data_IF_630147874148
#
_entry.id   IF_630147874148
#
_cell.length_a   1.000
_cell.length_b   1.000
_cell.length_c   1.000
_cell.angle_alpha   90.00
_cell.angle_beta   90.00
_cell.angle_gamma   90.00
#
_symmetry.space_group_name_H-M   'P 1'
#
loop_
_entity.id
_entity.type
_entity.pdbx_description
1 polymer ?
#
# COMPACT_ATOMS: atom_id res chain seq x y z
N UNK A 1 44.90 -11.27 48.49
CA UNK A 1 44.09 -12.13 48.14
C UNK A 1 42.08 -11.94 48.23
N UNK A 2 41.88 -11.23 49.52
CA UNK A 2 40.27 -11.10 49.78
C UNK A 2 39.92 -10.24 48.81
N UNK A 3 40.80 -9.05 48.69
CA UNK A 3 40.11 -7.83 47.61
C UNK A 3 39.56 -8.28 46.43
N UNK A 4 40.48 -8.95 45.63
CA UNK A 4 40.24 -9.96 44.14
C UNK A 4 39.08 -10.77 44.28
N UNK A 5 38.71 -11.10 45.13
CA UNK A 5 38.11 -12.32 45.11
C UNK A 5 36.19 -11.61 45.81
N UNK A 6 35.98 -10.59 46.42
CA UNK A 6 35.24 -9.55 46.40
C UNK A 6 34.79 -8.27 45.39
N UNK A 7 35.87 -8.58 44.29
CA UNK A 7 35.67 -7.62 43.06
C UNK A 7 35.29 -8.76 42.08
N UNK A 8 35.22 -9.96 42.08
CA UNK A 8 34.93 -11.32 41.82
C UNK A 8 33.77 -11.61 41.62
N UNK A 9 33.96 -11.85 43.24
CA UNK A 9 31.61 -12.02 42.98
C UNK A 9 30.84 -10.98 43.14
N UNK A 10 31.39 -9.63 43.20
CA UNK A 10 30.41 -8.20 42.81
C UNK A 10 30.14 -8.30 41.63
N UNK A 11 31.24 -8.28 40.11
CA UNK A 11 30.90 -8.62 39.08
C UNK A 11 29.71 -9.57 38.63
N UNK A 12 30.38 -10.93 38.91
CA UNK A 12 28.85 -12.23 38.74
C UNK A 12 28.14 -12.20 39.61
N UNK A 13 27.76 -10.93 40.39
CA UNK A 13 26.71 -10.98 41.22
C UNK A 13 25.81 -10.24 40.25
N UNK A 14 26.35 -9.07 39.99
CA UNK A 14 25.67 -8.00 38.78
C UNK A 14 25.71 -8.05 37.98
N UNK A 15 26.37 -9.28 36.93
CA UNK A 15 26.05 -10.14 35.83
C UNK A 15 24.49 -10.61 35.68
N UNK A 16 24.49 -11.91 36.02
CA UNK A 16 23.14 -12.52 37.24
C UNK A 16 22.16 -11.90 37.21
N UNK A 17 22.05 -10.53 38.02
CA UNK A 17 20.83 -9.64 38.34
C UNK A 17 20.48 -8.73 36.80
N UNK A 18 21.49 -8.87 35.92
CA UNK A 18 21.28 -7.68 34.42
C UNK A 18 20.62 -9.54 33.75
N UNK A 19 20.90 -10.70 33.55
CA UNK A 19 20.55 -11.89 33.04
C UNK A 19 19.34 -12.11 33.52
N UNK A 20 18.97 -12.22 34.87
CA UNK A 20 17.49 -11.89 35.35
C UNK A 20 16.61 -10.93 35.05
N UNK A 21 17.09 -9.86 35.13
CA UNK A 21 16.28 -8.60 34.20
C UNK A 21 15.92 -8.82 32.99
N UNK A 22 16.90 -9.23 32.17
CA UNK A 22 16.47 -9.38 30.31
C UNK A 22 15.92 -10.17 30.28
N UNK A 23 15.40 -11.62 31.05
CA UNK A 23 14.71 -13.10 31.29
C UNK A 23 13.43 -12.44 31.26
N UNK A 24 13.25 -11.57 32.45
CA UNK A 24 12.05 -10.62 32.70
C UNK A 24 11.33 -10.45 31.92
N UNK A 25 12.45 -9.55 31.35
CA UNK A 25 11.17 -8.41 30.31
C UNK A 25 11.16 -9.39 28.76
N UNK A 26 11.75 -10.53 28.38
CA UNK A 26 11.57 -11.27 27.77
C UNK A 26 10.32 -12.37 27.47
N UNK A 27 10.04 -12.89 28.86
CA UNK A 27 8.75 -13.39 29.34
C UNK A 27 7.62 -12.75 29.69
N UNK A 28 8.09 -11.02 30.04
CA UNK A 28 6.79 -10.17 30.12
C UNK A 28 6.40 -10.25 28.52
N UNK A 29 7.21 -9.67 27.07
CA UNK A 29 6.88 -9.73 26.13
C UNK A 29 6.78 -10.75 25.21
N UNK A 30 6.76 -12.11 25.69
CA UNK A 30 5.74 -13.09 25.17
C UNK A 30 4.05 -13.74 25.80
N UNK A 31 4.15 -13.08 27.28
CA UNK A 31 2.74 -13.15 27.97
C UNK A 31 2.01 -12.24 27.15
N UNK A 32 2.27 -11.53 27.02
CA UNK A 32 1.00 -9.90 25.87
C UNK A 32 1.04 -10.54 24.51
N UNK A 33 -0.11 -11.79 24.30
CA UNK A 33 -0.36 -11.73 22.59
C UNK A 33 -1.40 -10.22 22.10
N UNK A 34 -0.42 -9.75 21.41
CA UNK A 34 -1.37 -8.59 20.99
C UNK A 34 -2.96 -9.12 20.31
N UNK A 35 -3.63 -8.86 20.52
CA UNK A 35 -4.94 -9.12 19.99
C UNK A 35 -4.57 -9.01 18.12
N UNK A 36 -4.31 -10.37 17.64
CA UNK A 36 -4.47 -9.68 15.83
C UNK A 36 -5.69 -10.20 15.37
N UNK A 37 -6.29 -8.50 15.02
CA UNK A 37 -7.46 -8.54 14.45
C UNK A 37 -7.22 -9.09 13.01
N UNK A 38 -8.41 -10.00 12.43
CA UNK A 38 -8.07 -10.56 11.00
C UNK A 38 -7.98 -9.57 9.46
N UNK A 39 -8.13 -8.42 9.80
CA UNK A 39 -8.48 -7.33 8.91
C UNK A 39 -7.27 -6.28 9.30
N UNK A 40 -5.92 -6.69 9.81
CA UNK A 40 -4.86 -5.98 9.87
C UNK A 40 -3.48 -6.34 9.62
N UNK A 41 -4.13 -7.29 8.27
CA UNK A 41 -2.63 -7.57 7.61
C UNK A 41 -2.72 -6.34 6.40
N UNK A 42 -1.82 -6.17 6.01
CA UNK A 42 -1.43 -5.84 5.16
C UNK A 42 -1.99 -5.82 3.91
N UNK A 43 -2.59 -4.77 3.10
CA UNK A 43 -3.53 -4.95 2.00
C UNK A 43 -2.80 -4.30 0.61
N UNK A 44 -3.03 -5.36 -0.24
CA UNK A 44 -1.87 -4.32 -1.21
C UNK A 44 -2.82 -3.30 -1.92
N UNK A 45 -1.81 -2.55 -2.66
CA UNK A 45 -2.63 -1.21 -3.15
C UNK A 45 -1.75 -1.19 -4.33
N UNK A 46 -2.76 0.00 -5.15
CA UNK A 46 -1.72 0.63 -6.31
C UNK A 46 -2.46 1.67 -6.20
N UNK A 47 -1.33 2.38 -6.45
CA UNK A 47 -1.28 4.44 -6.44
C UNK A 47 -0.58 4.93 -8.07
N UNK A 48 -1.56 5.71 -8.69
CA UNK A 48 -0.96 6.37 -10.05
C UNK A 48 -1.11 7.36 -9.77
N UNK A 49 0.52 8.00 -10.16
CA UNK A 49 0.52 9.63 -10.18
C UNK A 49 0.27 10.13 -11.65
N UNK A 50 -0.53 10.76 -11.83
CA UNK A 50 -0.49 11.87 -13.56
C UNK A 50 0.42 12.68 -13.52
N UNK A 51 0.51 13.15 -14.65
CA UNK A 51 1.60 14.29 -15.48
C UNK A 51 0.63 14.97 -16.38
N UNK A 52 0.45 16.15 -16.47
CA UNK A 52 0.24 16.76 -17.95
C UNK A 52 -1.76 16.84 -17.46
N UNK A 53 -2.05 16.75 -16.52
CA UNK A 53 -3.17 17.26 -16.42
C UNK A 53 -3.61 18.28 -15.17
N UNK A 54 -2.94 18.91 -15.14
CA UNK A 54 -2.52 20.38 -14.18
C UNK A 54 -4.10 21.50 -14.75
N UNK A 55 -4.50 21.63 -13.98
CA UNK A 55 -6.00 22.53 -13.57
C UNK A 55 -6.95 22.01 -14.76
N UNK A 56 -6.87 20.62 -15.52
CA UNK A 56 -8.19 19.63 -15.96
C UNK A 56 -8.70 19.23 -14.64
N UNK A 57 -10.14 19.47 -15.03
CA UNK A 57 -11.13 18.37 -14.09
C UNK A 57 -11.08 16.96 -14.36
N UNK A 58 -10.94 15.63 -13.96
CA UNK A 58 -10.88 14.18 -14.11
C UNK A 58 -10.92 13.50 -13.21
N UNK A 59 -11.68 12.21 -13.31
CA UNK A 59 -12.22 11.18 -12.51
C UNK A 59 -11.22 9.84 -13.25
N UNK A 60 -10.91 9.08 -11.96
CA UNK A 60 -9.91 7.97 -12.61
C UNK A 60 -10.85 6.68 -11.91
N UNK A 61 -10.85 5.28 -13.05
CA UNK A 61 -10.98 4.39 -12.68
C UNK A 61 -10.01 3.56 -13.00
N UNK A 62 -9.87 2.19 -12.26
CA UNK A 62 -9.10 1.18 -12.72
C UNK A 62 -10.21 0.19 -13.37
N UNK A 63 -9.99 -0.11 -14.24
CA UNK A 63 -11.14 -1.19 -15.64
C UNK A 63 -10.90 -2.64 -15.13
N UNK A 64 -11.40 -3.72 -14.53
CA UNK A 64 -10.59 -4.63 -13.99
C UNK A 64 -11.19 -6.07 -14.98
N UNK A 65 -10.24 -6.90 -15.25
CA UNK A 65 -10.44 -7.90 -16.16
C UNK A 65 -11.58 -8.92 -15.22
N UNK A 66 -11.44 -8.95 -14.42
CA UNK A 66 -12.90 -9.92 -13.90
C UNK A 66 -14.08 -8.71 -12.78
N UNK A 67 -15.20 -9.28 -12.93
CA UNK A 67 -16.10 -8.65 -12.35
C UNK A 67 -16.59 -8.35 -11.24
N UNK A 68 -15.35 -9.02 -10.15
CA UNK A 68 -15.07 -8.25 -8.91
C UNK A 68 -13.33 -8.82 -7.97
N UNK A 69 -13.55 -7.96 -7.23
CA UNK A 69 -12.50 -7.76 -6.45
C UNK A 69 -12.85 -7.82 -5.01
N UNK A 70 -12.38 -8.50 -4.07
CA UNK A 70 -12.72 -7.94 -2.32
C UNK A 70 -14.42 -7.31 -2.47
N UNK A 71 -15.01 -6.54 -1.92
CA UNK A 71 -15.86 -5.44 -2.15
C UNK A 71 -16.69 -5.17 -3.12
N UNK A 72 -15.43 -5.08 -3.72
CA UNK A 72 -16.20 -4.26 -5.09
C UNK A 72 -16.58 -5.36 -6.50
N UNK A 73 -17.31 -4.86 -7.18
CA UNK A 73 -17.90 -5.67 -8.21
C UNK A 73 -18.66 -4.60 -9.31
N UNK A 74 -18.90 -5.24 -10.35
CA UNK A 74 -19.50 -4.32 -11.81
C UNK A 74 -21.36 -4.56 -10.71
N UNK A 75 -22.15 -3.12 -11.56
CA UNK A 75 -23.55 -3.11 -11.07
C UNK A 75 -24.08 -4.16 -11.65
N UNK A 76 -25.06 -4.91 -10.58
CA UNK A 76 -25.94 -5.58 -11.29
C UNK A 76 -26.98 -5.39 -11.65
N UNK A 77 -27.88 -6.13 -12.46
CA UNK A 77 -28.80 -5.10 -13.55
C UNK A 77 -30.06 -4.63 -12.37
N UNK A 78 -30.06 -5.05 -11.27
CA UNK A 78 -31.32 -4.91 -10.30
C UNK A 78 -30.87 -3.68 -9.57
N UNK A 79 -29.54 -3.31 -9.83
CA UNK A 79 -29.31 -2.08 -8.86
C UNK A 79 -29.02 -2.07 -7.18
N UNK A 80 -29.45 -3.43 -6.87
CA UNK A 80 -29.73 -3.67 -5.73
C UNK A 80 -28.48 -3.20 -4.39
N UNK A 81 -27.29 -3.21 -4.94
CA UNK A 81 -26.09 -2.94 -4.81
C UNK A 81 -25.32 -1.75 -5.49
N UNK A 82 -25.84 -0.78 -5.73
CA UNK A 82 -25.29 0.36 -6.35
C UNK A 82 -24.39 1.07 -5.16
N UNK A 83 -23.24 1.64 -5.57
CA UNK A 83 -22.55 2.37 -4.50
C UNK A 83 -22.82 3.86 -4.52
N UNK A 84 -23.49 4.11 -5.28
CA UNK A 84 -23.81 5.72 -5.58
C UNK A 84 -25.68 5.93 -5.99
N UNK A 85 -26.18 6.94 -5.10
CA UNK A 85 -27.63 6.82 -5.73
C UNK A 85 -28.18 8.09 -5.84
N UNK A 86 -29.09 8.78 -6.75
CA UNK A 86 -29.74 9.98 -7.17
C UNK A 86 -29.34 11.04 -6.02
N UNK A 87 -28.88 12.21 -6.29
CA UNK A 87 -28.74 13.11 -5.22
C UNK A 87 -27.15 12.84 -4.68
N UNK A 88 -26.27 11.62 -4.44
CA UNK A 88 -24.92 12.11 -4.58
C UNK A 88 -24.27 13.05 -5.29
N UNK A 89 -23.46 13.58 -4.84
CA UNK A 89 -22.19 14.24 -5.46
C UNK A 89 -21.44 13.79 -6.95
N UNK A 90 -20.84 12.86 -6.64
CA UNK A 90 -20.55 12.23 -8.12
C UNK A 90 -21.18 11.07 -8.43
N UNK A 91 -22.91 11.33 -8.53
CA UNK A 91 -23.73 10.25 -9.02
C UNK A 91 -23.83 10.66 -10.65
N UNK A 92 -24.04 11.16 -11.26
CA UNK A 92 -24.15 11.58 -12.54
C UNK A 92 -22.39 11.08 -13.37
N UNK A 93 -21.26 11.42 -12.70
CA UNK A 93 -19.92 10.84 -13.10
C UNK A 93 -19.88 9.19 -12.91
N UNK A 94 -20.28 8.67 -11.79
CA UNK A 94 -20.80 7.53 -11.56
C UNK A 94 -21.72 6.35 -12.79
N UNK A 95 -22.61 7.23 -13.40
CA UNK A 95 -23.47 6.53 -14.72
C UNK A 95 -22.82 7.16 -15.29
N UNK A 96 -22.00 8.14 -15.94
CA UNK A 96 -20.83 7.84 -17.41
C UNK A 96 -20.05 6.23 -16.95
N UNK A 97 -19.04 5.97 -15.46
CA UNK A 97 -18.86 4.66 -15.98
C UNK A 97 -19.05 3.73 -16.03
N UNK A 98 -20.45 3.58 -15.26
CA UNK A 98 -21.34 2.11 -15.31
C UNK A 98 -21.85 2.03 -17.26
N UNK A 99 -21.92 3.26 -17.39
CA UNK A 99 -22.71 3.50 -18.94
C UNK A 99 -21.08 2.92 -20.07
N UNK A 100 -20.29 3.23 -19.20
CA UNK A 100 -18.84 2.97 -20.46
C UNK A 100 -18.60 1.34 -20.85
N UNK A 101 -18.37 1.03 -21.47
CA UNK A 101 -17.68 -0.27 -22.60
C UNK A 101 -16.84 -0.14 -22.74
N UNK A 102 -15.80 -1.34 -22.64
CA UNK A 102 -14.34 -1.51 -23.11
C UNK A 102 -14.67 -2.29 -24.28
N UNK A 103 -13.84 -1.95 -24.77
CA UNK A 103 -13.62 -2.67 -26.00
C UNK A 103 -12.91 -4.40 -25.80
N UNK A 104 -12.07 -4.64 -24.96
CA UNK A 104 -11.60 -5.55 -24.74
C UNK A 104 -12.12 -6.43 -23.34
N UNK A 105 -13.68 -5.54 -23.30
CA UNK A 105 -14.12 -6.49 -22.34
C UNK A 105 -13.61 -6.11 -20.34
N UNK A 106 -13.30 -5.29 -20.20
CA UNK A 106 -12.77 -5.30 -18.64
C UNK A 106 -13.89 -4.74 -18.23
N UNK A 107 -14.01 -4.49 -16.87
CA UNK A 107 -15.70 -4.17 -15.94
C UNK A 107 -14.89 -3.11 -15.46
N UNK A 108 -16.18 -2.07 -15.18
CA UNK A 108 -16.34 -1.06 -14.18
C UNK A 108 -16.26 -1.28 -12.65
N UNK A 109 -15.89 -1.19 -11.46
CA UNK A 109 -16.38 -2.14 -10.36
C UNK A 109 -16.78 -1.17 -9.47
N UNK A 110 -17.23 0.07 -9.95
CA UNK A 110 -18.32 0.88 -8.96
C UNK A 110 -17.15 2.02 -7.99
N UNK A 111 -16.11 1.82 -8.85
CA UNK A 111 -15.08 2.23 -7.39
C UNK A 111 -14.17 3.60 -8.73
N UNK A 112 -14.19 5.09 -8.30
CA UNK A 112 -13.40 6.12 -8.77
C UNK A 112 -13.44 6.71 -7.90
N UNK A 113 -12.24 7.71 -8.47
CA UNK A 113 -11.75 9.06 -7.36
C UNK A 113 -11.68 10.39 -8.46
N UNK A 114 -11.95 11.41 -8.00
CA UNK A 114 -11.97 12.42 -8.01
C UNK A 114 -10.09 12.85 -7.90
N UNK A 115 -9.43 13.02 -9.16
CA UNK A 115 -7.95 13.27 -9.15
C UNK A 115 -7.55 14.63 -9.55
N UNK A 116 -8.90 15.39 -9.79
CA UNK A 116 -8.38 16.76 -10.55
C UNK A 116 -7.21 18.07 -9.27
N UNK A 117 -7.78 17.82 -7.82
CA UNK A 117 -6.61 18.20 -7.26
C UNK A 117 -5.28 18.10 -6.71
N UNK A 118 -5.15 16.52 -6.48
CA UNK A 118 -4.15 15.46 -6.06
C UNK A 118 -3.26 15.11 -6.99
N UNK A 119 -3.51 14.93 -8.42
CA UNK A 119 -3.02 14.57 -9.59
C UNK A 119 -2.71 13.13 -9.52
N UNK A 120 -3.58 12.25 -8.18
CA UNK A 120 -3.19 10.78 -8.08
C UNK A 120 -4.21 9.89 -7.55
N UNK A 121 -4.48 8.84 -8.38
CA UNK A 121 -5.45 8.01 -8.16
C UNK A 121 -4.69 6.94 -6.93
N UNK A 122 -5.75 6.39 -6.38
CA UNK A 122 -4.90 5.20 -4.98
C UNK A 122 -6.28 4.19 -4.49
N UNK A 123 -6.15 2.88 -4.84
CA UNK A 123 -6.94 2.15 -4.84
C UNK A 123 -6.13 1.14 -3.26
N UNK A 124 -6.29 1.31 -2.47
CA UNK A 124 -6.09 0.60 -1.28
C UNK A 124 -6.10 -0.53 -0.33
N UNK A 125 -7.27 -0.84 -1.04
CA UNK A 125 -8.23 -2.18 -0.54
C UNK A 125 -9.11 -2.84 -1.81
N UNK A 126 -7.88 -4.01 -1.94
CA UNK A 126 -8.40 -5.66 -3.33
C UNK A 126 -8.66 -4.73 -4.04
N UNK A 127 -7.35 -3.86 -4.60
CA UNK A 127 -7.54 -3.70 -6.16
C UNK A 127 -7.27 -4.38 -7.32
N UNK A 128 -7.59 -4.27 -8.08
CA UNK A 128 -7.95 -5.39 -9.72
C UNK A 128 -6.65 -6.19 -9.94
N UNK A 129 -6.09 -7.43 -10.08
CA UNK A 129 -4.99 -8.05 -10.56
C UNK A 129 -4.34 -7.16 -12.03
N UNK A 130 -5.14 -7.61 -12.84
CA UNK A 130 -4.96 -6.93 -14.31
C UNK A 130 -5.85 -5.72 -14.32
N UNK A 131 -5.53 -5.07 -14.90
CA UNK A 131 -6.43 -3.53 -14.96
C UNK A 131 -5.65 -2.55 -16.42
N UNK A 132 -6.87 -1.54 -16.81
CA UNK A 132 -6.73 -0.70 -17.51
C UNK A 132 -7.21 0.47 -16.75
N UNK A 133 -5.96 1.44 -17.08
CA UNK A 133 -6.27 3.03 -16.54
C UNK A 133 -7.67 3.68 -17.34
N UNK A 134 -8.58 4.04 -16.88
CA UNK A 134 -9.50 4.92 -17.58
C UNK A 134 -9.67 6.28 -16.65
N UNK A 135 -9.56 7.21 -17.83
CA UNK A 135 -9.86 8.68 -17.16
C UNK A 135 -11.21 9.12 -17.89
N UNK A 136 -12.33 10.08 -17.08
CA UNK A 136 -13.24 10.73 -17.67
C UNK A 136 -13.45 12.27 -17.52
N UNK A 137 -13.12 13.12 -18.63
CA UNK A 137 -13.01 14.29 -18.82
C UNK A 137 -14.51 14.91 -18.47
N UNK A 138 -15.51 15.52 -17.45
CA UNK A 138 -16.65 15.96 -17.67
C UNK A 138 -16.92 17.33 -18.19
N UNK A 139 -15.52 18.09 -18.32
CA UNK A 139 -16.39 19.40 -19.02
C UNK A 139 -16.05 19.12 -20.46
N UNK A 140 -15.61 17.65 -21.63
CA UNK A 140 -16.03 17.52 -22.40
C UNK A 140 -16.45 16.07 -22.86
N UNK A 141 -17.28 15.68 -22.01
CA UNK A 141 -17.84 14.57 -22.18
C UNK A 141 -16.70 13.15 -22.61
N UNK A 142 -15.82 13.03 -22.24
CA UNK A 142 -14.82 12.07 -22.91
C UNK A 142 -14.02 11.44 -21.99
N UNK A 143 -13.59 10.00 -22.54
CA UNK A 143 -12.68 8.97 -21.51
C UNK A 143 -11.94 8.97 -23.00
N UNK A 144 -10.82 8.44 -21.87
CA UNK A 144 -9.21 8.23 -22.01
C UNK A 144 -8.93 6.96 -22.04
N UNK A 145 -8.39 5.61 -22.61
CA UNK A 145 -8.70 4.61 -21.53
C UNK A 145 -6.71 4.40 -21.79
N UNK A 146 -6.29 3.58 -21.14
CA UNK A 146 -4.70 3.36 -20.84
C UNK A 146 -4.67 2.37 -22.40
N UNK A 147 -3.39 2.28 -23.31
CA UNK A 147 -3.07 2.01 -24.35
C UNK A 147 -2.59 0.89 -24.50
N UNK A 148 -2.26 0.33 -23.17
CA UNK A 148 -1.90 -1.32 -22.87
C UNK A 148 -2.61 -1.78 -21.35
N UNK A 149 -2.85 -3.08 -21.01
CA UNK A 149 -3.09 -3.89 -19.69
C UNK A 149 -2.00 -3.35 -19.00
N UNK A 150 -1.98 -3.55 -17.56
CA UNK A 150 -0.87 -3.68 -16.09
C UNK A 150 -1.76 -4.83 -15.90
N UNK A 151 -0.72 -4.62 -14.75
CA UNK A 151 -0.74 -5.98 -14.00
C UNK A 151 -0.56 -5.55 -12.63
N UNK A 152 -0.56 -5.66 -11.56
CA UNK A 152 0.06 -5.45 -10.32
C UNK A 152 1.02 -6.20 -9.96
N UNK A 153 2.19 -5.56 -9.74
CA UNK A 153 3.35 -6.41 -9.71
C UNK A 153 4.11 -6.68 -8.23
N UNK A 154 4.17 -5.48 -7.31
CA UNK A 154 4.34 -5.53 -5.94
C UNK A 154 2.84 -5.85 -4.85
N UNK A 155 3.14 -5.62 -3.85
CA UNK A 155 2.07 -5.65 -2.56
C UNK A 155 1.48 -4.32 -2.51
N UNK A 156 2.38 -3.04 -3.03
CA UNK A 156 1.88 -1.92 -3.29
C UNK A 156 2.50 -1.55 -4.87
N UNK A 157 1.53 -1.68 -5.65
CA UNK A 157 2.05 -1.24 -7.22
C UNK A 157 2.28 0.34 -7.38
N UNK A 158 3.17 0.76 -7.58
CA UNK A 158 3.51 2.06 -8.05
C UNK A 158 3.29 2.47 -9.36
N UNK A 159 2.86 3.87 -9.70
CA UNK A 159 2.52 3.63 -11.34
C UNK A 159 2.99 5.20 -11.69
N UNK A 160 3.12 5.58 -12.97
CA UNK A 160 3.43 7.35 -13.02
C UNK A 160 2.87 7.37 -14.84
N UNK A 161 1.78 7.93 -14.55
CA UNK A 161 0.52 8.41 -16.16
C UNK A 161 1.46 9.50 -16.70
N UNK A 162 1.73 9.58 -17.71
CA UNK A 162 1.97 10.99 -18.37
C UNK A 162 0.90 10.69 -19.49
N UNK A 163 0.04 11.71 -19.54
CA UNK A 163 -1.01 12.01 -20.20
C UNK A 163 -0.74 13.12 -21.29
N UNK A 164 -0.61 12.57 -22.44
CA UNK A 164 -0.98 13.86 -23.76
C UNK A 164 -2.15 13.69 -24.64
N UNK A 165 -1.71 14.57 -25.55
CA UNK A 165 -2.68 14.93 -26.54
C UNK A 165 -3.04 13.31 -27.30
N UNK A 166 -2.27 12.56 -27.56
CA UNK A 166 -1.99 11.32 -28.29
C UNK A 166 -2.17 10.04 -27.69
N UNK A 167 -2.32 10.11 -26.06
CA UNK A 167 -2.43 9.11 -25.35
C UNK A 167 -2.13 8.96 -24.13
N UNK A 168 -2.25 8.12 -23.48
CA UNK A 168 -1.83 7.64 -22.23
C UNK A 168 -0.77 6.60 -21.66
N UNK A 169 0.42 7.04 -21.62
CA UNK A 169 1.57 6.34 -20.96
C UNK A 169 1.75 6.15 -19.78
N UNK A 170 1.95 4.97 -19.80
CA UNK A 170 2.06 4.80 -18.05
C UNK A 170 3.03 3.80 -17.99
N UNK A 171 4.32 4.31 -17.21
CA UNK A 171 5.35 3.32 -16.41
C UNK A 171 4.99 2.88 -14.94
N UNK A 172 5.84 1.80 -14.19
CA UNK A 172 6.18 1.53 -13.34
C UNK A 172 6.84 2.29 -12.13
N UNK A 173 6.07 3.34 -11.46
CA UNK A 173 7.19 4.10 -10.75
C UNK A 173 7.95 3.66 -8.97
N UNK A 174 7.82 1.79 -8.62
CA UNK A 174 8.22 1.83 -7.62
C UNK A 174 9.87 2.18 -7.32
N UNK A 175 9.88 3.19 -5.75
CA UNK A 175 11.33 3.26 -5.67
C UNK A 175 12.02 2.19 -4.90
N UNK A 176 12.87 1.73 -5.54
CA UNK A 176 13.69 0.29 -5.07
C UNK A 176 14.70 0.88 -4.65
N UNK A 177 15.00 2.19 -4.36
CA UNK A 177 16.56 2.48 -4.22
C UNK A 177 15.93 3.19 -2.36
N UNK A 178 15.27 3.40 -2.35
CA UNK A 178 14.60 4.17 -0.96
C UNK A 178 14.34 3.01 0.31
N UNK A 179 13.67 1.54 -0.85
CA UNK A 179 13.23 0.32 0.15
C UNK A 179 14.96 0.12 0.22
N UNK A 180 15.86 0.06 -0.49
CA UNK A 180 17.05 -1.02 -0.12
C UNK A 180 17.70 -0.53 0.67
N UNK A 181 17.85 0.98 0.59
CA UNK A 181 18.64 1.88 1.56
C UNK A 181 17.85 1.60 3.07
N UNK A 182 16.74 1.69 3.36
CA UNK A 182 15.91 1.48 4.48
C UNK A 182 16.26 -0.15 5.01
N UNK A 183 16.08 -1.00 4.31
CA UNK A 183 16.47 -2.12 4.60
C UNK A 183 18.11 -2.63 5.22
N UNK A 184 18.69 -1.89 4.10
CA UNK A 184 20.01 -1.25 4.57
C UNK A 184 20.56 -0.85 5.99
N UNK A 185 19.88 -0.06 6.31
CA UNK A 185 19.96 0.87 7.29
C UNK A 185 19.40 -0.17 8.89
N UNK A 186 18.44 -0.73 8.70
CA UNK A 186 17.84 -1.96 9.62
C UNK A 186 18.94 -3.16 10.21
N UNK A 187 19.62 -3.85 8.55
CA UNK A 187 20.50 -4.64 8.81
C UNK A 187 21.44 -4.01 9.76
N UNK A 188 21.48 -2.68 9.70
CA UNK A 188 23.16 -2.32 10.39
C UNK A 188 22.89 -2.15 11.27
N UNK A 189 21.86 -1.38 11.75
CA UNK A 189 21.16 -0.90 13.36
C UNK A 189 20.66 -2.54 14.13
N UNK A 190 20.53 -3.87 13.24
CA UNK A 190 19.96 -4.85 14.11
C UNK A 190 21.91 -5.21 14.24
N UNK A 191 22.83 -5.60 13.34
CA UNK A 191 24.23 -5.57 13.97
C UNK A 191 24.91 -4.75 15.11
N UNK A 192 24.42 -3.56 14.79
CA UNK A 192 24.73 -2.79 15.78
C UNK A 192 24.48 -3.21 17.24
N UNK A 193 23.20 -3.18 17.37
CA UNK A 193 22.21 -3.90 18.63
C UNK A 193 23.11 -4.89 19.05
N UNK A 194 23.12 -5.92 18.17
CA UNK A 194 23.79 -7.30 18.60
C UNK A 194 25.22 -7.31 18.97
N UNK A 195 25.78 -6.47 18.75
CA UNK A 195 27.30 -6.11 18.74
C UNK A 195 27.27 -5.22 20.35
N UNK A 196 26.31 -4.41 20.50
CA UNK A 196 26.05 -3.91 22.01
C UNK A 196 25.68 -4.88 22.79
N UNK A 197 24.96 -5.68 22.45
CA UNK A 197 24.15 -6.73 23.71
C UNK A 197 25.79 -8.18 23.62
N UNK A 198 26.36 -8.63 22.55
CA UNK A 198 27.33 -9.41 23.05
C UNK A 198 28.52 -8.42 23.61
N UNK A 199 28.90 -7.40 23.42
CA UNK A 199 29.93 -6.19 24.59
C UNK A 199 29.41 -6.55 26.03
N UNK A 200 27.57 -6.10 26.11
CA UNK A 200 27.29 -6.18 27.52
C UNK A 200 27.59 -7.76 27.55
N UNK A 201 27.49 -8.73 27.31
CA UNK A 201 27.43 -9.81 27.52
C UNK A 201 29.17 -10.65 27.63
N UNK A 202 30.36 -9.90 27.53
CA UNK A 202 31.57 -10.08 27.24
C UNK A 202 31.89 -10.66 26.50
N UNK A 203 31.08 -11.19 25.71
CA UNK A 203 31.80 -12.09 23.62
C UNK A 203 32.73 -11.21 23.44
N UNK A 204 33.85 -11.44 23.34
CA UNK A 204 34.51 -10.88 22.34
C UNK A 204 35.29 -11.52 21.26
#
# INVERSE_FOLDING_TARGET
MAKLVRERNHLMVRSTRIGFMLLGILTLSIMFPLMARADVGPKPSIVIDFIGLEGQTYYTTLLSNAKSTGPHSVLNEDSSYARYAEGDENYEVFLKFVEYHDADGYYFLQFFQDCTESNQFSWTYYPPKMFKILLYFPETDHFTVSDDVYERYAFDSYFTAEVSDTGLSVKRSYDYTAEALSLAIRIALTILAELAIALLFGFR
#
